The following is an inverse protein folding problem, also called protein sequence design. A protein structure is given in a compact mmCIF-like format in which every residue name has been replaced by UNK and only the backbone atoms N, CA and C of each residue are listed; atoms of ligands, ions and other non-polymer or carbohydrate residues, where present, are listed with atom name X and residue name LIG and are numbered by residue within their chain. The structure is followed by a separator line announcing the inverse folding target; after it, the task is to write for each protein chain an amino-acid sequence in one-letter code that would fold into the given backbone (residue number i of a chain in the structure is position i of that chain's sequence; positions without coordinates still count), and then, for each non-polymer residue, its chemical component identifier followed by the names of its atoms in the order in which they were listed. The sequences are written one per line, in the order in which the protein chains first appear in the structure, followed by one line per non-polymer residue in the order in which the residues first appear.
data_IF_904900554273
#
_entry.id   IF_904900554273
#
_cell.length_a   1.000
_cell.length_b   1.000
_cell.length_c   1.000
_cell.angle_alpha   90.00
_cell.angle_beta   90.00
_cell.angle_gamma   90.00
#
_symmetry.space_group_name_H-M   'P 1'
#
loop_
_entity.id
_entity.type
_entity.pdbx_description
1 polymer ?
#
# COMPACT_ATOMS: atom_id res chain seq x y z
N UNK A 1 -12.03 -10.42 1.11
CA UNK A 1 -10.81 -9.45 1.50
C UNK A 1 -10.09 -9.16 0.12
N UNK A 2 -10.77 -7.08 0.30
CA UNK A 2 -10.23 -6.69 -0.63
C UNK A 2 -8.95 -6.27 -0.82
N UNK A 3 -7.93 -6.60 -1.87
CA UNK A 3 -6.61 -6.49 -1.99
C UNK A 3 -6.01 -5.67 -2.82
N UNK A 4 -4.97 -4.71 -2.48
CA UNK A 4 -4.46 -3.67 -3.06
C UNK A 4 -3.20 -4.42 -3.45
N UNK A 5 -2.13 -3.84 -4.74
CA UNK A 5 -1.21 -5.09 -4.91
C UNK A 5 -0.41 -3.86 -5.82
N UNK A 6 0.76 -4.12 -6.11
CA UNK A 6 1.77 -3.32 -6.92
C UNK A 6 2.32 -4.13 -7.77
N UNK A 7 2.76 -4.12 -9.27
CA UNK A 7 2.85 -4.54 -10.24
C UNK A 7 4.09 -3.84 -10.68
N UNK A 8 5.29 -4.51 -11.62
CA UNK A 8 6.31 -3.69 -12.33
C UNK A 8 5.44 -3.30 -13.61
N UNK A 9 6.04 -3.00 -14.47
CA UNK A 9 6.06 -2.72 -15.61
C UNK A 9 6.95 -3.89 -16.76
N UNK A 10 8.05 -4.16 -15.89
CA UNK A 10 9.26 -4.85 -16.73
C UNK A 10 9.24 -6.27 -16.15
N UNK A 11 9.06 -7.44 -16.82
CA UNK A 11 9.44 -8.46 -16.73
C UNK A 11 10.60 -9.13 -16.31
N UNK A 12 11.65 -7.81 -16.52
CA UNK A 12 13.01 -8.46 -16.85
C UNK A 12 13.63 -7.78 -15.21
N UNK A 13 13.98 -9.19 -15.26
CA UNK A 13 14.44 -8.89 -13.26
C UNK A 13 16.12 -8.26 -13.54
N UNK A 14 15.44 -7.10 -12.12
CA UNK A 14 17.51 -5.97 -11.79
C UNK A 14 18.09 -6.18 -10.96
N UNK A 15 19.18 -6.15 -10.01
CA UNK A 15 19.50 -5.83 -8.84
C UNK A 15 18.96 -4.98 -7.87
N UNK A 16 18.38 -3.51 -8.75
CA UNK A 16 17.73 -2.59 -8.14
C UNK A 16 16.45 -2.31 -7.54
N UNK A 17 15.87 -3.34 -8.65
CA UNK A 17 14.54 -4.41 -8.23
C UNK A 17 14.64 -4.73 -6.93
N UNK A 18 15.24 -5.98 -6.51
CA UNK A 18 15.29 -6.98 -5.78
C UNK A 18 16.11 -5.86 -4.33
N UNK A 19 16.97 -4.58 -4.54
CA UNK A 19 16.95 -3.85 -3.67
C UNK A 19 16.00 -3.11 -2.48
N UNK A 20 14.96 -2.48 -3.69
CA UNK A 20 13.78 -1.71 -3.06
C UNK A 20 12.86 -2.90 -2.43
N UNK A 21 12.76 -4.20 -3.03
CA UNK A 21 11.86 -4.52 -2.69
C UNK A 21 12.16 -5.45 -1.18
N UNK A 22 13.63 -6.21 -1.24
CA UNK A 22 13.97 -6.23 0.23
C UNK A 22 13.80 -5.22 1.02
N UNK A 23 13.91 -4.08 0.86
CA UNK A 23 13.35 -2.96 2.06
C UNK A 23 12.34 -2.91 2.56
N UNK A 24 11.16 -3.84 2.26
CA UNK A 24 9.93 -3.39 2.31
C UNK A 24 9.40 -4.90 2.58
N UNK A 25 10.22 -6.25 2.52
CA UNK A 25 9.65 -7.60 2.37
C UNK A 25 10.94 -8.60 2.63
N UNK A 26 10.99 -9.35 3.42
CA UNK A 26 12.71 -10.41 3.59
C UNK A 26 12.13 -11.25 2.54
N UNK A 27 12.28 -10.87 1.34
CA UNK A 27 12.25 -12.61 0.38
C UNK A 27 13.73 -12.62 -0.09
N UNK A 28 14.11 -13.82 -0.27
CA UNK A 28 15.15 -14.27 -1.09
C UNK A 28 15.40 -13.81 -2.45
N UNK A 29 16.34 -13.76 -2.93
CA UNK A 29 16.49 -13.09 -4.34
C UNK A 29 15.78 -14.52 -5.53
N UNK A 30 15.67 -15.19 -5.24
CA UNK A 30 15.17 -16.10 -6.29
C UNK A 30 13.53 -16.03 -5.97
N UNK A 31 12.58 -15.91 -4.95
CA UNK A 31 11.83 -15.61 -5.14
C UNK A 31 11.24 -14.23 -5.78
N UNK A 32 12.16 -13.24 -5.34
CA UNK A 32 12.00 -11.71 -6.05
C UNK A 32 11.60 -12.13 -7.68
N UNK A 33 13.16 -12.73 -7.98
CA UNK A 33 13.40 -13.26 -9.52
C UNK A 33 11.88 -13.78 -10.02
N UNK A 34 11.53 -14.46 -9.69
CA UNK A 34 10.31 -14.97 -9.65
C UNK A 34 8.59 -14.87 -10.16
N UNK A 35 8.82 -13.38 -8.87
CA UNK A 35 7.65 -12.30 -9.23
C UNK A 35 8.10 -11.80 -10.33
N UNK A 36 9.11 -11.41 -10.29
CA UNK A 36 9.19 -10.19 -11.43
C UNK A 36 9.03 -10.96 -12.80
N UNK A 37 9.68 -12.12 -12.95
CA UNK A 37 9.47 -12.75 -14.57
C UNK A 37 7.94 -13.30 -14.17
N UNK A 38 7.14 -13.38 -13.26
CA UNK A 38 5.90 -13.60 -13.74
C UNK A 38 4.48 -13.14 -13.87
N UNK A 39 5.49 -11.53 -13.66
CA UNK A 39 4.14 -10.13 -13.27
C UNK A 39 2.97 -10.39 -12.26
N UNK A 40 3.99 -10.94 -11.30
CA UNK A 40 3.10 -10.85 -10.03
C UNK A 40 3.10 -9.74 -9.07
N UNK A 41 2.40 -9.52 -8.00
CA UNK A 41 2.41 -9.01 -7.13
C UNK A 41 4.04 -8.19 -6.27
N UNK A 42 5.00 -7.52 -6.66
CA UNK A 42 5.99 -7.24 -6.02
C UNK A 42 5.94 -6.97 -4.71
N UNK A 43 4.33 -6.54 -3.98
CA UNK A 43 3.77 -5.61 -2.75
C UNK A 43 2.38 -6.15 -3.12
N UNK A 44 1.59 -6.45 -1.71
CA UNK A 44 -0.25 -7.11 -2.16
C UNK A 44 -0.38 -6.80 -0.33
N UNK A 45 -1.09 -6.35 -0.12
CA UNK A 45 -1.89 -5.64 0.90
C UNK A 45 -3.40 -5.50 0.99
N UNK A 46 -3.69 -5.79 2.61
CA UNK A 46 -5.17 -5.56 2.73
C UNK A 46 -5.81 -3.92 2.08
N UNK A 47 -6.54 -3.92 1.41
CA UNK A 47 -7.52 -2.21 1.32
C UNK A 47 -7.79 -1.54 2.49
N UNK A 48 -8.25 -2.02 3.48
CA UNK A 48 -8.75 -1.77 4.77
C UNK A 48 -7.15 -1.39 5.83
N UNK A 49 -6.14 -1.88 5.31
CA UNK A 49 -4.60 -1.23 6.19
C UNK A 49 -4.25 -0.67 5.87
N UNK A 50 -4.54 1.17 6.54
CA UNK A 50 -3.82 2.13 6.00
C UNK A 50 -2.07 2.34 5.56
N UNK A 51 -1.70 0.98 6.86
CA UNK A 51 -0.05 1.15 6.70
C UNK A 51 0.56 0.32 5.93
N UNK A 52 -0.69 -0.64 5.26
CA UNK A 52 -0.24 -1.17 3.79
C UNK A 52 -0.39 -0.34 2.89
N UNK A 53 -1.67 0.32 2.84
CA UNK A 53 -1.45 1.40 1.84
C UNK A 53 -0.31 2.24 1.63
N UNK A 54 0.21 2.90 2.60
CA UNK A 54 1.27 3.74 2.59
C UNK A 54 2.57 2.84 2.67
N UNK A 55 2.83 1.73 3.00
CA UNK A 55 4.02 1.00 2.56
C UNK A 55 3.82 0.85 1.09
N UNK A 56 2.66 0.45 0.44
CA UNK A 56 2.64 0.20 -1.41
C UNK A 56 3.15 1.34 -1.74
N UNK A 57 2.65 2.59 -2.07
CA UNK A 57 3.14 4.25 -2.33
C UNK A 57 4.32 4.34 -1.77
N UNK A 58 5.18 3.97 -0.49
CA UNK A 58 6.53 4.55 -0.79
C UNK A 58 7.13 3.06 -1.37
N UNK A 59 6.93 2.09 -1.50
CA UNK A 59 7.35 0.96 -2.75
C UNK A 59 7.58 1.61 -4.37
N UNK A 60 5.97 2.15 -4.32
CA UNK A 60 6.23 2.30 -6.06
C UNK A 60 6.99 3.45 -5.81
N UNK A 61 6.89 4.79 -5.22
CA UNK A 61 7.77 6.56 -5.09
C UNK A 61 9.23 5.82 -5.35
N UNK A 62 10.01 4.75 -4.38
CA UNK A 62 11.26 4.52 -4.51
C UNK A 62 11.83 3.48 -5.91
N UNK A 63 10.83 2.90 -6.33
CA UNK A 63 10.94 2.32 -7.95
C UNK A 63 10.51 3.35 -8.91
N UNK A 64 10.29 4.32 -8.94
CA UNK A 64 9.63 5.24 -9.84
C UNK A 64 11.19 6.35 -9.26
N UNK A 65 11.62 6.55 -8.46
CA UNK A 65 13.35 7.22 -8.67
C UNK A 65 14.13 7.04 -9.25
N UNK A 66 14.30 5.24 -9.41
CA UNK A 66 14.98 4.46 -9.49
C UNK A 66 14.66 4.21 -11.41
N UNK A 67 13.93 5.07 -11.80
CA UNK A 67 13.39 4.72 -13.16
C UNK A 67 12.50 3.47 -13.32
N UNK A 68 12.13 2.66 -12.68
CA UNK A 68 11.12 1.24 -12.68
C UNK A 68 9.67 2.28 -13.00
N UNK A 69 9.06 1.67 -13.78
CA UNK A 69 7.41 1.67 -14.02
C UNK A 69 6.50 0.75 -13.14
N UNK A 70 5.85 0.99 -12.44
CA UNK A 70 4.80 0.08 -11.64
C UNK A 70 4.09 0.17 -11.75
N UNK A 71 2.44 -0.51 -11.46
CA UNK A 71 1.26 0.01 -11.61
C UNK A 71 0.34 -0.68 -10.30
N UNK A 72 -1.06 0.13 -9.79
CA UNK A 72 -1.38 0.10 -9.04
C UNK A 72 -2.60 -0.85 -9.01
N UNK A 73 -3.00 -2.14 -8.56
CA UNK A 73 -4.05 -2.77 -9.03
C UNK A 73 -5.18 -2.77 -7.39
N UNK A 74 -6.38 -2.55 -8.07
CA UNK A 74 -6.92 -2.78 -6.79
C UNK A 74 -7.97 -3.62 -7.05
N UNK A 75 -8.44 -4.86 -6.54
CA UNK A 75 -8.91 -6.30 -6.82
C UNK A 75 -9.01 -6.44 -8.01
N UNK A 76 -7.78 -6.80 -8.91
CA UNK A 76 -7.24 -6.73 -9.95
C UNK A 76 -7.17 -6.22 -11.02
N UNK A 77 -7.95 -5.19 -10.79
CA UNK A 77 -8.61 -3.77 -11.29
C UNK A 77 -6.94 -2.41 -11.37
N UNK A 78 -6.67 -1.69 -12.94
CA UNK A 78 -5.48 -0.78 -12.75
C UNK A 78 -6.90 0.42 -11.83
N UNK A 79 -5.37 0.90 -10.86
CA UNK A 79 -6.26 1.98 -10.11
C UNK A 79 -4.98 3.18 -9.76
N UNK A 80 -5.43 4.41 -9.89
CA UNK A 80 -4.19 5.70 -9.37
C UNK A 80 -4.00 5.36 -7.66
N UNK A 81 -2.87 6.44 -7.48
CA UNK A 81 -2.51 7.08 -6.43
C UNK A 81 -3.18 7.44 -6.06
N UNK A 82 -3.74 8.45 -6.65
CA UNK A 82 -5.36 9.39 -6.12
C UNK A 82 -5.80 8.53 -5.61
N UNK A 83 -6.63 7.60 -5.76
CA UNK A 83 -7.50 6.76 -4.88
C UNK A 83 -7.16 6.19 -4.13
N UNK A 84 -5.47 5.73 -3.91
CA UNK A 84 -5.09 5.59 -2.54
C UNK A 84 -5.14 6.53 -1.59
N UNK A 85 -4.79 7.74 -2.00
CA UNK A 85 -4.36 8.66 -1.17
C UNK A 85 -5.85 9.42 -0.56
N UNK A 86 -6.92 9.37 -1.57
CA UNK A 86 -7.87 9.85 -1.31
C UNK A 86 -8.52 8.83 -0.01
N UNK A 87 -8.62 7.33 -0.24
CA UNK A 87 -9.06 6.89 0.80
C UNK A 87 -8.11 6.85 2.05
N UNK A 88 -7.02 7.17 2.24
CA UNK A 88 -6.52 7.10 3.52
C UNK A 88 -6.66 8.51 3.90
N UNK A 89 -7.09 9.28 3.40
CA UNK A 89 -7.58 10.70 4.15
C UNK A 89 -9.14 10.14 4.61
N UNK A 90 -10.14 9.31 3.99
CA UNK A 90 -11.23 9.06 4.63
C UNK A 90 -11.42 8.11 5.95
N UNK A 91 -9.90 7.42 5.70
CA UNK A 91 -9.44 6.32 7.13
C UNK A 91 -9.10 7.39 8.38
N UNK A 92 -8.60 8.50 8.16
CA UNK A 92 -8.22 9.50 9.28
C UNK A 92 -9.15 10.20 9.96
N UNK A 93 -10.44 11.12 9.14
CA UNK A 93 -11.72 11.82 8.77
C UNK A 93 -12.41 10.88 10.01
N UNK A 94 -11.97 9.33 9.43
CA UNK A 94 -13.01 8.21 10.32
C UNK A 94 -12.70 8.19 11.53
N UNK A 95 -10.88 8.04 11.78
CA UNK A 95 -10.92 7.97 12.97
C UNK A 95 -10.80 9.40 14.30
N UNK A 96 -10.80 10.52 13.43
CA UNK A 96 -10.81 11.85 14.20
C UNK A 96 -12.16 11.79 14.36
N UNK A 97 -13.74 11.49 13.61
CA UNK A 97 -15.03 11.39 14.21
C UNK A 97 -15.31 10.60 15.05
N UNK A 98 -14.72 9.70 15.41
CA UNK A 98 -14.32 8.16 16.51
C UNK A 98 -14.12 9.13 17.75
N UNK A 99 -12.86 9.90 17.70
CA UNK A 99 -12.49 10.07 18.61
C UNK A 99 -13.43 11.94 19.15
N UNK A 100 -13.85 12.63 18.62
CA UNK A 100 -14.52 13.22 19.15
C UNK A 100 -15.89 12.57 19.16
N UNK A 101 -16.74 12.04 18.97
CA UNK A 101 -17.50 11.23 19.40
C UNK A 101 -17.38 10.54 20.77
N UNK A 102 -16.48 10.27 21.12
CA UNK A 102 -15.93 9.39 22.45
C UNK A 102 -15.74 10.39 23.92
N UNK A 103 -15.55 11.45 23.03
CA UNK A 103 -15.38 12.57 24.03
C UNK A 103 -16.17 13.28 24.13
N UNK A 104 -17.13 13.58 23.36
CA UNK A 104 -18.61 14.13 23.85
C UNK A 104 -19.74 12.67 24.70
N UNK A 105 -19.45 12.23 24.45
CA UNK A 105 -19.80 10.62 25.13
C UNK A 105 -19.45 11.22 26.63
N UNK A 106 -18.47 10.49 26.83
CA UNK A 106 -17.58 11.04 27.94
C UNK A 106 -18.07 12.50 28.86
N UNK A 107 -17.93 12.98 28.44
CA UNK A 107 -18.41 14.54 28.89
C UNK A 107 -19.94 14.82 28.75
N UNK A 108 -20.71 13.50 27.91
CA UNK A 108 -22.07 13.86 29.05
C UNK A 108 -22.55 12.57 30.03
N UNK A 109 -22.07 11.59 30.23
CA UNK A 109 -21.73 10.83 31.13
C UNK A 109 -21.27 11.27 33.04
N UNK A 110 -20.45 12.24 32.60
CA UNK A 110 -19.69 12.90 33.65
C UNK A 110 -20.47 14.24 34.53
N UNK A 111 -21.35 14.40 33.83
CA UNK A 111 -23.05 15.34 34.47
C UNK A 111 -23.91 14.54 34.74
N UNK A 112 -24.10 13.24 34.85
CA UNK A 112 -24.92 12.59 35.59
C UNK A 112 -24.64 12.27 37.32
#
# INVERSE_FOLDING_TARGET
MRTVGLKLESSVFTATMAKIIRKYQELPISQIKQIVSNNDYVYKCDIIRANGIKTLLHVKKDLSKEGINSYIYVEGKLTSEEYLNNLLVSYKQTEEQVEEEMDREALLEDDE
#
